data_IF_732891455434
#
_entry.id   IF_732891455434
#
_cell.length_a   1.000
_cell.length_b   1.000
_cell.length_c   1.000
_cell.angle_alpha   90.00
_cell.angle_beta   90.00
_cell.angle_gamma   90.00
#
_symmetry.space_group_name_H-M   'P 1'
#
loop_
_entity.id
_entity.type
_entity.pdbx_description
1 polymer ?
#
# COMPACT_ATOMS: atom_id res chain seq x y z
N UNK A 1 0.42 1.35 -20.90
CA UNK A 1 -0.47 3.05 -20.89
C UNK A 1 -0.50 3.14 -19.35
N UNK A 2 -1.04 4.50 -19.01
CA UNK A 2 -0.92 4.94 -17.38
C UNK A 2 -1.97 5.79 -17.28
N UNK A 3 -3.37 5.93 -16.65
CA UNK A 3 -3.99 7.00 -16.16
C UNK A 3 -4.13 7.46 -14.65
N UNK A 4 -4.17 8.38 -14.20
CA UNK A 4 -3.97 8.60 -13.00
C UNK A 4 -4.01 9.74 -12.44
N UNK A 5 -4.34 10.48 -11.18
CA UNK A 5 -4.17 12.11 -10.71
C UNK A 5 -4.41 11.81 -9.72
N UNK A 6 -3.73 12.77 -9.07
CA UNK A 6 -4.43 13.39 -7.71
C UNK A 6 -5.37 14.05 -7.26
N UNK A 7 -6.82 13.42 -7.41
CA UNK A 7 -7.72 13.96 -7.52
C UNK A 7 -8.98 14.52 -6.25
N UNK A 8 -8.49 13.88 -5.28
CA UNK A 8 -9.19 14.53 -3.85
C UNK A 8 -8.00 14.98 -2.84
N UNK A 9 -6.99 14.48 -2.50
CA UNK A 9 -6.01 14.52 -1.25
C UNK A 9 -5.41 16.04 -1.91
N UNK A 10 -5.81 16.93 -2.68
CA UNK A 10 -5.21 18.67 -2.76
C UNK A 10 -6.03 19.53 -2.07
N UNK A 11 -5.59 20.77 -1.68
CA UNK A 11 -6.20 21.56 -1.38
C UNK A 11 -7.32 22.33 -1.70
N UNK A 12 -8.16 21.95 -2.76
CA UNK A 12 -8.94 22.05 -3.51
C UNK A 12 -9.96 21.33 -2.93
N UNK A 13 -9.79 20.56 -2.27
CA UNK A 13 -10.95 19.54 -1.43
C UNK A 13 -11.15 19.72 0.04
N UNK A 14 -9.93 20.60 0.10
CA UNK A 14 -10.00 21.00 1.90
C UNK A 14 -11.34 21.38 2.04
N UNK A 15 -12.07 20.59 3.04
CA UNK A 15 -12.99 21.20 3.63
C UNK A 15 -13.43 22.68 3.68
N UNK A 16 -14.07 23.59 3.62
CA UNK A 16 -14.40 25.18 3.77
C UNK A 16 -14.71 25.04 5.47
N UNK A 17 -13.25 26.55 6.01
CA UNK A 17 -13.29 26.46 7.32
C UNK A 17 -12.48 24.68 8.08
N UNK A 18 -11.79 24.03 7.20
CA UNK A 18 -11.07 23.26 8.12
C UNK A 18 -9.39 23.52 8.91
N UNK A 19 -8.55 23.58 9.65
CA UNK A 19 -7.53 23.85 9.90
C UNK A 19 -6.18 22.69 9.24
N UNK A 20 -5.21 23.06 8.80
CA UNK A 20 -4.20 22.69 8.51
C UNK A 20 -3.61 21.53 8.91
N UNK A 21 -3.88 21.66 10.45
CA UNK A 21 -4.18 20.51 11.73
C UNK A 21 -4.95 19.98 12.05
N UNK A 22 -4.96 18.48 11.91
CA UNK A 22 -6.16 17.62 12.19
C UNK A 22 -6.45 18.12 13.71
N UNK A 23 -5.65 18.54 14.43
CA UNK A 23 -5.95 18.97 16.04
C UNK A 23 -6.08 19.90 16.27
N UNK A 24 -6.66 20.97 15.33
CA UNK A 24 -6.66 22.25 15.78
C UNK A 24 -7.92 22.97 14.66
N UNK A 25 -8.42 21.32 14.06
CA UNK A 25 -9.46 21.61 13.05
C UNK A 25 -10.63 21.75 13.63
N UNK A 26 -11.67 23.09 12.97
CA UNK A 26 -12.99 22.68 14.54
C UNK A 26 -13.63 21.68 14.38
N UNK A 27 -14.63 21.30 15.52
CA UNK A 27 -14.79 20.41 16.01
C UNK A 27 -15.92 19.72 15.20
N UNK A 28 -16.74 20.91 14.57
CA UNK A 28 -17.69 19.76 13.35
C UNK A 28 -17.71 19.92 12.09
N UNK A 29 -16.53 20.01 11.82
CA UNK A 29 -15.69 19.72 10.72
C UNK A 29 -14.99 18.71 10.72
N UNK A 30 -14.21 18.49 11.53
CA UNK A 30 -13.13 17.10 12.36
C UNK A 30 -14.14 15.95 12.76
N UNK A 31 -15.19 16.00 13.21
CA UNK A 31 -15.73 14.99 13.72
C UNK A 31 -16.77 14.71 12.31
N UNK A 32 -16.56 14.94 10.86
CA UNK A 32 -16.92 14.72 9.49
C UNK A 32 -16.78 14.43 9.01
N UNK A 33 -14.60 14.44 8.85
CA UNK A 33 -14.07 13.92 7.85
C UNK A 33 -13.20 12.33 8.82
N UNK A 34 -13.48 11.68 7.58
CA UNK A 34 -12.95 10.05 7.42
C UNK A 34 -11.08 10.74 7.74
N UNK A 35 -10.39 11.46 6.89
CA UNK A 35 -9.13 11.37 7.32
C UNK A 35 -8.72 12.07 7.87
N UNK A 36 -9.47 12.37 9.56
CA UNK A 36 -9.17 13.22 10.72
C UNK A 36 -8.04 12.03 11.32
N UNK A 37 -6.46 12.55 11.78
CA UNK A 37 -5.70 11.93 12.59
C UNK A 37 -6.19 11.53 13.71
N UNK A 38 -7.03 12.77 14.92
CA UNK A 38 -7.91 12.53 15.70
C UNK A 38 -8.15 11.25 15.68
N UNK A 39 -9.65 11.00 14.33
CA UNK A 39 -10.04 10.24 14.25
C UNK A 39 -9.20 8.36 14.11
N UNK A 40 -8.51 8.65 13.72
CA UNK A 40 -7.87 7.53 13.24
C UNK A 40 -6.87 6.95 14.27
N UNK A 41 -5.81 7.97 14.67
CA UNK A 41 -4.95 7.38 15.71
C UNK A 41 -5.65 7.68 17.30
N UNK A 42 -6.14 8.28 17.67
CA UNK A 42 -6.67 8.81 19.02
C UNK A 42 -7.91 7.70 19.34
N UNK A 43 -9.19 8.02 18.14
CA UNK A 43 -10.33 7.73 18.69
C UNK A 43 -10.44 6.12 18.60
N UNK A 44 -9.88 5.41 17.23
CA UNK A 44 -9.84 4.25 16.65
C UNK A 44 -8.87 3.74 16.95
N UNK A 45 -7.78 3.74 17.82
CA UNK A 45 -6.43 3.34 18.07
C UNK A 45 -6.58 3.49 19.97
N UNK A 46 -5.83 5.12 20.39
CA UNK A 46 -5.03 5.04 21.50
C UNK A 46 -6.17 5.28 22.38
N UNK A 47 -7.50 5.30 21.92
CA UNK A 47 -8.50 5.15 23.17
C UNK A 47 -8.88 3.91 23.72
N UNK A 48 -9.04 2.94 22.92
CA UNK A 48 -9.04 1.61 22.95
C UNK A 48 -8.08 0.81 23.23
N UNK A 49 -7.10 1.35 23.73
CA UNK A 49 -5.58 0.68 24.25
C UNK A 49 -4.66 0.22 23.29
N UNK A 50 -4.75 0.51 22.03
CA UNK A 50 -4.27 0.13 21.01
C UNK A 50 -2.86 0.90 20.63
N UNK A 51 -1.95 0.54 20.66
CA UNK A 51 -0.63 1.46 20.46
C UNK A 51 0.27 1.01 19.61
N UNK A 52 -0.05 -0.01 19.28
CA UNK A 52 0.74 -0.95 17.94
C UNK A 52 0.57 0.12 16.57
N UNK A 53 0.96 -0.67 15.55
CA UNK A 53 0.96 0.10 14.13
C UNK A 53 -0.79 0.04 13.86
N UNK A 54 -1.00 1.58 13.06
CA UNK A 54 0.37 2.30 12.69
C UNK A 54 0.35 3.36 14.21
N UNK A 55 0.47 3.56 15.47
CA UNK A 55 0.42 4.51 16.30
C UNK A 55 1.55 4.58 16.58
N UNK A 56 2.71 3.21 16.69
CA UNK A 56 3.89 3.30 16.93
C UNK A 56 4.74 4.06 15.84
N UNK A 57 4.54 4.37 14.48
CA UNK A 57 5.12 4.90 13.50
C UNK A 57 4.72 6.23 13.92
N UNK A 58 4.14 6.68 14.85
CA UNK A 58 4.02 8.09 14.87
C UNK A 58 4.86 8.73 15.79
N UNK A 59 5.27 8.19 17.25
CA UNK A 59 6.57 8.08 17.99
C UNK A 59 6.57 7.03 18.98
N UNK A 60 7.73 7.29 19.39
CA UNK A 60 8.22 5.80 20.66
C UNK A 60 7.36 6.05 21.70
N UNK A 61 7.38 7.59 22.15
CA UNK A 61 6.36 7.59 23.50
C UNK A 61 5.01 7.25 23.09
N UNK A 62 4.59 6.08 23.45
CA UNK A 62 3.27 5.00 23.09
C UNK A 62 2.53 5.48 24.47
N UNK A 63 2.28 6.87 24.69
CA UNK A 63 1.44 7.34 26.08
C UNK A 63 0.42 8.07 25.13
N UNK A 64 -0.63 8.43 25.79
CA UNK A 64 -1.66 9.34 25.10
C UNK A 64 -1.63 10.93 24.66
N UNK A 65 -0.45 11.38 25.90
CA UNK A 65 0.25 12.43 25.66
C UNK A 65 1.73 12.28 24.50
N UNK A 66 2.06 11.66 24.32
CA UNK A 66 3.09 11.31 23.28
C UNK A 66 2.67 11.55 21.84
N UNK A 67 1.81 10.47 21.76
CA UNK A 67 1.14 10.56 20.58
C UNK A 67 0.14 12.01 19.59
N UNK A 68 -0.66 12.38 21.19
CA UNK A 68 -0.82 13.94 20.58
C UNK A 68 -0.38 14.94 20.46
N UNK A 69 1.04 14.87 21.15
CA UNK A 69 2.43 15.69 20.71
C UNK A 69 2.63 15.31 19.50
N UNK A 70 2.82 14.01 19.07
CA UNK A 70 3.27 13.67 17.72
C UNK A 70 2.39 14.11 17.14
N UNK A 71 1.17 14.27 16.96
CA UNK A 71 0.08 14.80 15.73
C UNK A 71 -0.04 16.58 15.47
N UNK A 72 0.40 16.99 17.00
CA UNK A 72 1.08 18.26 17.16
C UNK A 72 1.92 18.96 16.48
N UNK A 73 2.94 18.30 16.12
CA UNK A 73 4.31 18.82 15.84
C UNK A 73 4.83 17.85 14.85
N UNK A 74 4.58 16.70 14.37
CA UNK A 74 4.89 15.64 13.45
C UNK A 74 3.58 15.67 12.08
N UNK A 75 4.45 14.84 11.34
CA UNK A 75 4.10 15.12 9.68
C UNK A 75 2.61 14.54 9.85
N UNK A 76 2.37 13.81 10.80
CA UNK A 76 1.06 12.63 10.52
C UNK A 76 -0.19 13.41 11.38
N UNK A 77 -0.35 14.63 12.08
CA UNK A 77 -1.09 15.76 11.90
C UNK A 77 -1.56 16.25 11.11
N UNK A 78 -0.89 16.96 10.11
CA UNK A 78 -1.27 18.01 8.76
C UNK A 78 -2.61 17.34 8.41
N UNK A 79 -3.48 18.03 8.26
CA UNK A 79 -4.85 17.63 7.26
C UNK A 79 -3.71 17.05 5.75
N UNK A 80 -4.64 16.05 5.61
CA UNK A 80 -4.23 15.78 4.10
C UNK A 80 -4.38 16.99 3.37
N UNK A 81 -5.45 17.48 3.20
CA UNK A 81 -5.60 18.34 2.17
C UNK A 81 -4.68 19.47 2.02
N UNK A 82 -4.22 19.68 3.25
CA UNK A 82 -3.30 21.04 3.11
C UNK A 82 -1.86 20.46 3.22
N UNK A 83 -1.37 19.36 2.79
CA UNK A 83 -0.32 18.65 2.50
C UNK A 83 0.30 19.09 1.77
N UNK A 84 2.01 19.02 0.96
CA UNK A 84 2.27 19.39 -0.27
C UNK A 84 2.55 17.85 -1.20
N UNK A 85 1.33 17.16 -0.97
CA UNK A 85 1.18 15.94 -1.59
C UNK A 85 1.24 16.50 -2.90
N UNK A 86 1.94 15.18 -3.74
CA UNK A 86 2.05 15.49 -5.71
C UNK A 86 1.93 14.17 -6.14
N UNK A 87 1.65 13.16 -5.37
CA UNK A 87 1.75 11.10 -5.44
C UNK A 87 -0.04 11.30 -6.18
N UNK A 88 -0.41 10.79 -7.43
CA UNK A 88 -1.86 10.14 -7.55
C UNK A 88 -2.60 9.78 -6.40
N UNK A 89 -3.66 9.71 -6.28
CA UNK A 89 -4.38 8.92 -5.45
C UNK A 89 -5.25 8.01 -5.68
N UNK A 90 -5.05 7.79 -6.96
CA UNK A 90 -5.44 6.33 -7.82
C UNK A 90 -4.80 6.19 -9.46
N UNK A 91 -4.35 5.13 -9.82
CA UNK A 91 -3.54 4.95 -10.79
C UNK A 91 -3.96 3.66 -11.54
N UNK A 92 -4.07 3.50 -12.74
CA UNK A 92 -4.39 2.16 -13.76
C UNK A 92 -3.31 2.33 -14.46
N UNK A 93 -2.68 0.99 -14.63
CA UNK A 93 -1.13 0.70 -15.40
C UNK A 93 -1.82 -0.55 -16.32
N UNK A 94 -1.38 -0.43 -17.47
CA UNK A 94 -1.92 -1.52 -18.50
C UNK A 94 -0.14 -1.75 -19.13
N UNK A 95 0.46 -3.10 -18.84
CA UNK A 95 1.69 -3.59 -19.77
C UNK A 95 1.09 -4.52 -20.42
N UNK A 96 1.94 -4.79 -21.60
CA UNK A 96 2.47 -5.86 -22.75
C UNK A 96 3.60 -5.86 -22.75
N UNK A 97 4.07 -7.24 -22.40
CA UNK A 97 5.07 -7.64 -22.43
C UNK A 97 5.41 -8.19 -24.26
N UNK A 98 6.63 -8.97 -24.25
CA UNK A 98 7.49 -9.12 -25.48
C UNK A 98 6.62 -10.38 -26.34
N UNK A 99 6.21 -11.23 -25.29
CA UNK A 99 5.32 -12.53 -25.20
C UNK A 99 3.76 -12.11 -25.80
N UNK A 100 3.24 -10.87 -25.65
CA UNK A 100 1.99 -10.71 -26.20
C UNK A 100 1.05 -10.76 -24.53
N UNK A 101 2.01 -11.32 -23.54
CA UNK A 101 1.27 -11.39 -22.22
C UNK A 101 0.96 -10.00 -21.78
N UNK A 102 0.07 -9.92 -21.19
CA UNK A 102 -0.15 -8.53 -20.63
C UNK A 102 -0.41 -8.47 -18.87
N UNK A 103 -0.41 -7.14 -18.27
CA UNK A 103 -0.63 -7.28 -16.93
C UNK A 103 -1.75 -5.77 -16.59
N UNK A 104 -2.24 -5.74 -15.83
CA UNK A 104 -3.10 -5.06 -15.05
C UNK A 104 -2.92 -4.40 -14.06
N UNK A 105 -2.67 -3.45 -13.18
CA UNK A 105 -2.66 -2.82 -12.22
C UNK A 105 -3.13 -1.54 -11.62
N UNK A 106 -4.22 -1.56 -10.62
CA UNK A 106 -4.83 -0.03 -10.13
C UNK A 106 -4.39 -0.25 -8.93
N UNK A 107 -4.04 0.71 -8.40
CA UNK A 107 -3.65 1.50 -6.91
C UNK A 107 -4.55 2.61 -6.84
N UNK A 108 -5.67 2.61 -5.76
CA UNK A 108 -6.10 3.76 -5.37
C UNK A 108 -6.38 3.43 -3.83
N UNK A 109 -6.29 4.80 -3.09
CA UNK A 109 -6.42 5.43 -1.59
C UNK A 109 -8.54 5.27 -1.57
N UNK A 110 -8.90 4.80 -2.33
CA UNK A 110 -10.61 4.81 -1.99
C UNK A 110 -10.99 3.27 -1.98
N UNK A 111 -10.27 2.35 -1.34
CA UNK A 111 -10.95 1.23 -1.16
C UNK A 111 -10.70 0.57 0.50
N UNK A 112 -11.61 0.13 1.42
CA UNK A 112 -11.27 -0.91 2.09
C UNK A 112 -10.76 -2.05 2.27
N UNK A 113 -10.67 -2.58 0.91
CA UNK A 113 -9.56 -3.90 0.59
C UNK A 113 -8.13 -3.56 0.39
N UNK A 114 -7.04 -4.67 1.05
CA UNK A 114 -6.05 -4.86 0.58
C UNK A 114 -5.31 -5.16 -0.95
N UNK A 115 -4.25 -6.14 -0.76
CA UNK A 115 -3.66 -6.01 -1.74
C UNK A 115 -4.72 -7.38 -2.66
N UNK A 116 -5.11 -7.84 -3.66
CA UNK A 116 -5.37 -8.52 -4.58
C UNK A 116 -4.72 -8.58 -5.97
N UNK A 117 -4.40 -10.19 -5.78
CA UNK A 117 -3.88 -10.49 -7.49
C UNK A 117 -4.44 -11.63 -8.21
N UNK A 118 -4.51 -11.35 -9.14
CA UNK A 118 -5.14 -12.65 -10.08
C UNK A 118 -3.82 -12.73 -10.95
N UNK A 119 -3.43 -14.34 -11.55
CA UNK A 119 -3.22 -14.68 -12.31
C UNK A 119 -3.81 -15.99 -13.63
N UNK A 120 -4.32 -15.49 -14.34
CA UNK A 120 -4.69 -16.11 -15.49
C UNK A 120 -4.20 -16.77 -16.28
N UNK A 121 -4.23 -18.30 -16.67
CA UNK A 121 -3.92 -18.80 -17.78
C UNK A 121 -4.55 -19.75 -18.41
N UNK A 122 -4.51 -20.70 -19.67
CA UNK A 122 -5.27 -21.02 -20.31
C UNK A 122 -5.85 -22.38 -19.77
N UNK A 123 -5.56 -23.06 -18.73
CA UNK A 123 -6.02 -24.22 -17.76
C UNK A 123 -6.05 -23.97 -16.20
N UNK A 124 -6.14 -22.55 -16.23
CA UNK A 124 -6.56 -22.31 -14.69
C UNK A 124 -6.09 -21.13 -14.37
N UNK A 125 -6.56 -20.88 -13.01
CA UNK A 125 -6.09 -19.55 -12.71
C UNK A 125 -5.74 -19.52 -10.93
N UNK A 126 -4.95 -18.26 -10.43
CA UNK A 126 -4.45 -18.07 -9.54
C UNK A 126 -5.50 -16.43 -8.77
N UNK A 127 -5.72 -16.48 -7.73
CA UNK A 127 -6.47 -15.30 -6.84
C UNK A 127 -5.79 -15.30 -5.89
N UNK A 128 -5.66 -14.16 -4.94
CA UNK A 128 -5.08 -14.00 -3.46
C UNK A 128 -5.76 -12.56 -3.25
N UNK A 129 -5.54 -12.71 -1.96
CA UNK A 129 -6.21 -11.68 -0.94
C UNK A 129 -5.33 -11.10 0.34
N UNK A 130 -4.08 -10.89 0.07
CA UNK A 130 -2.86 -11.15 0.80
C UNK A 130 -3.14 -12.01 2.26
N UNK A 131 -3.92 -12.89 2.10
CA UNK A 131 -4.32 -13.95 3.25
C UNK A 131 -4.62 -15.19 2.48
N UNK A 132 -5.34 -15.48 1.68
CA UNK A 132 -5.85 -16.61 1.30
C UNK A 132 -5.20 -16.66 -0.39
N UNK A 133 -4.80 -18.03 -0.91
CA UNK A 133 -4.25 -17.89 -2.71
C UNK A 133 -5.70 -19.39 -2.79
N UNK A 134 -6.42 -18.97 -3.67
CA UNK A 134 -7.07 -19.78 -4.53
C UNK A 134 -6.42 -20.04 -5.80
N UNK A 135 -6.60 -21.62 -6.01
CA UNK A 135 -5.83 -22.30 -7.41
C UNK A 135 -7.03 -23.20 -7.84
N UNK A 136 -7.65 -22.67 -9.07
CA UNK A 136 -8.39 -22.36 -9.75
C UNK A 136 -7.97 -23.94 -10.78
N UNK A 137 -8.19 -25.40 -10.89
CA UNK A 137 -8.05 -25.85 -11.73
C UNK A 137 -9.13 -25.74 -12.96
N UNK A 138 -9.24 -25.91 -14.46
CA UNK A 138 -9.89 -25.66 -15.03
C UNK A 138 -10.65 -27.34 -15.99
N UNK A 139 -10.01 -28.21 -15.67
CA UNK A 139 -10.04 -29.68 -16.22
C UNK A 139 -10.81 -30.27 -15.33
N UNK A 140 -10.72 -30.02 -14.00
CA UNK A 140 -11.16 -30.64 -13.43
C UNK A 140 -12.71 -29.79 -12.29
N UNK A 141 -12.42 -28.61 -13.22
CA UNK A 141 -13.05 -27.75 -11.72
C UNK A 141 -12.40 -27.50 -10.22
N UNK A 142 -11.80 -28.30 -9.76
CA UNK A 142 -11.80 -27.81 -8.53
C UNK A 142 -10.72 -26.83 -8.19
N UNK A 143 -10.78 -26.57 -7.18
CA UNK A 143 -10.09 -25.39 -6.03
C UNK A 143 -9.69 -25.94 -5.36
N UNK A 144 -8.72 -25.69 -5.00
CA UNK A 144 -7.13 -25.70 -3.64
C UNK A 144 -7.29 -23.87 -3.09
N UNK A 145 -7.18 -24.06 -1.90
CA UNK A 145 -7.64 -22.80 -0.90
C UNK A 145 -6.27 -23.60 -0.26
N UNK A 146 -5.42 -22.05 -0.44
CA UNK A 146 -4.11 -22.17 0.83
C UNK A 146 -4.30 -20.87 1.64
N UNK A 147 -4.93 -21.13 2.97
CA UNK A 147 -4.28 -20.27 3.54
C UNK A 147 -2.56 -20.18 4.04
N UNK A 148 -2.15 -18.90 3.55
CA UNK A 148 -0.93 -17.93 4.21
C UNK A 148 -0.01 -18.48 5.44
N UNK A 149 -0.85 -18.55 6.49
CA UNK A 149 -0.78 -18.44 7.79
C UNK A 149 -0.04 -17.31 8.58
N UNK A 150 -0.48 -16.52 7.96
CA UNK A 150 -0.08 -14.91 7.88
C UNK A 150 -2.00 -14.21 9.05
N UNK A 151 -1.17 -13.86 10.04
CA UNK A 151 -2.44 -13.12 10.15
C UNK A 151 -1.96 -11.86 9.99
N UNK A 152 -2.54 -11.53 8.75
CA UNK A 152 -2.84 -9.70 8.61
C UNK A 152 -3.35 -9.02 8.93
N UNK A 153 -2.95 -8.47 10.26
CA UNK A 153 -3.44 -7.45 10.98
C UNK A 153 -2.67 -5.92 10.28
N UNK A 154 -2.07 -6.10 8.98
CA UNK A 154 -1.89 -4.89 8.19
C UNK A 154 -0.59 -4.25 9.26
N UNK A 155 0.10 -4.68 10.32
CA UNK A 155 0.75 -4.45 11.26
C UNK A 155 2.18 -4.82 10.20
N UNK A 156 2.95 -3.32 11.12
CA UNK A 156 4.67 -4.12 10.98
C UNK A 156 5.04 -4.98 11.87
N UNK A 157 4.73 -5.30 12.96
CA UNK A 157 4.88 -5.90 13.87
C UNK A 157 4.73 -7.18 13.21
N UNK A 158 3.77 -7.65 12.21
CA UNK A 158 4.46 -9.11 11.64
C UNK A 158 4.98 -9.02 10.62
N UNK A 159 5.58 -8.27 10.23
CA UNK A 159 6.44 -8.03 9.25
C UNK A 159 6.50 -7.68 7.69
N UNK A 160 5.02 -6.84 7.99
CA UNK A 160 4.45 -6.58 6.38
C UNK A 160 3.64 -8.43 5.90
N UNK A 161 3.08 -8.90 6.76
CA UNK A 161 2.60 -10.13 6.30
C UNK A 161 3.58 -11.36 7.06
N UNK A 162 4.76 -11.30 7.04
CA UNK A 162 5.92 -12.35 7.15
C UNK A 162 6.56 -12.03 5.92
N UNK A 163 6.63 -11.00 5.33
CA UNK A 163 7.25 -10.68 4.26
C UNK A 163 8.39 -10.38 4.17
N UNK A 164 8.28 -9.41 5.20
CA UNK A 164 10.32 -9.41 5.77
C UNK A 164 10.84 -10.19 6.55
N UNK A 165 10.17 -11.01 7.32
CA UNK A 165 11.04 -12.20 7.78
C UNK A 165 11.28 -13.27 6.66
N UNK A 166 10.55 -13.85 5.35
CA UNK A 166 10.77 -14.57 4.31
C UNK A 166 11.93 -13.64 3.61
N UNK A 167 11.86 -12.27 3.10
CA UNK A 167 13.15 -11.87 2.94
C UNK A 167 14.00 -12.13 3.68
N UNK A 168 14.05 -11.54 4.38
CA UNK A 168 15.62 -11.73 5.52
C UNK A 168 16.11 -13.47 5.58
N UNK A 169 14.75 -13.64 5.73
CA UNK A 169 15.52 -15.22 6.02
C UNK A 169 16.31 -15.94 4.54
N UNK A 170 15.55 -15.98 3.23
CA UNK A 170 15.90 -15.98 1.90
C UNK A 170 17.82 -15.23 1.94
N UNK A 171 17.51 -14.20 2.74
CA UNK A 171 18.80 -13.32 2.33
C UNK A 171 20.08 -13.91 3.40
N UNK A 172 19.69 -14.05 4.58
CA UNK A 172 21.03 -15.20 5.29
C UNK A 172 20.90 -16.46 4.87
N UNK A 173 20.12 -17.07 4.39
CA UNK A 173 20.42 -18.03 4.07
C UNK A 173 21.13 -18.38 2.68
N UNK A 174 21.14 -17.42 1.78
CA UNK A 174 21.94 -17.30 0.29
C UNK A 174 23.50 -16.95 0.66
N UNK A 175 23.52 -15.76 1.99
CA UNK A 175 25.03 -15.59 2.28
C UNK A 175 25.46 -16.89 3.00
N UNK A 176 25.18 -17.62 4.05
CA UNK A 176 25.30 -18.85 4.91
C UNK A 176 25.93 -19.43 3.85
N UNK A 177 25.00 -20.04 2.78
CA UNK A 177 25.38 -21.15 2.04
C UNK A 177 26.39 -20.56 0.85
N UNK A 178 26.66 -19.31 0.82
CA UNK A 178 27.06 -18.57 -0.35
C UNK A 178 26.53 -18.85 -1.86
N UNK A 179 24.99 -19.19 -1.73
CA UNK A 179 24.13 -19.40 -3.21
C UNK A 179 23.57 -18.58 -3.31
N UNK A 180 23.45 -17.54 -4.37
CA UNK A 180 22.98 -16.55 -4.81
C UNK A 180 20.93 -17.14 -5.65
N UNK A 181 21.48 -18.21 -5.96
CA UNK A 181 19.68 -18.57 -6.48
C UNK A 181 19.02 -18.78 -5.75
N UNK A 182 19.06 -18.86 -4.42
CA UNK A 182 18.12 -18.09 -3.39
C UNK A 182 17.39 -17.02 -3.19
N UNK A 183 18.06 -16.31 -3.54
CA UNK A 183 17.44 -14.60 -4.13
C UNK A 183 16.91 -14.84 -5.32
N UNK A 184 15.34 -14.99 -5.26
CA UNK A 184 14.14 -14.60 -6.18
C UNK A 184 14.12 -13.17 -7.28
N UNK A 185 14.71 -12.15 -6.60
CA UNK A 185 14.93 -10.94 -7.35
C UNK A 185 16.16 -10.24 -7.20
N UNK A 186 16.99 -10.30 -7.98
CA UNK A 186 18.34 -9.39 -8.28
C UNK A 186 18.15 -8.15 -8.36
N UNK A 187 19.47 -7.10 -8.88
CA UNK A 187 19.46 -6.13 -9.01
C UNK A 187 19.20 -6.11 -10.92
N UNK A 188 18.58 -7.03 -11.39
CA UNK A 188 18.03 -6.84 -12.64
C UNK A 188 17.14 -7.09 -12.79
N UNK A 189 16.38 -8.24 -11.98
CA UNK A 189 14.77 -7.50 -12.00
C UNK A 189 14.60 -6.23 -11.35
N UNK A 190 15.15 -5.77 -10.03
CA UNK A 190 14.63 -4.65 -9.64
C UNK A 190 15.14 -3.66 -10.56
N UNK A 191 15.90 -3.23 -11.48
CA UNK A 191 16.41 -2.26 -12.78
C UNK A 191 14.85 -2.17 -13.61
N UNK A 192 14.85 -3.61 -13.81
CA UNK A 192 13.61 -3.83 -14.70
C UNK A 192 12.09 -3.28 -14.47
N UNK A 193 12.05 -3.48 -12.78
CA UNK A 193 10.65 -3.60 -12.60
C UNK A 193 10.52 -1.56 -12.13
N UNK A 194 11.66 -1.26 -11.97
CA UNK A 194 11.83 0.25 -11.86
C UNK A 194 11.81 1.23 -13.23
N UNK A 195 12.40 1.38 -14.49
CA UNK A 195 12.25 0.98 -15.54
C UNK A 195 10.88 1.31 -16.17
N UNK A 196 9.72 0.15 -15.52
CA UNK A 196 8.33 0.02 -15.50
C UNK A 196 8.05 0.95 -14.67
N UNK A 197 8.49 1.32 -13.99
CA UNK A 197 7.77 2.60 -12.86
C UNK A 197 7.88 3.72 -14.03
N UNK A 198 8.87 4.19 -14.17
CA UNK A 198 9.00 5.49 -14.48
C UNK A 198 8.73 5.48 -16.42
N UNK A 199 8.45 3.78 -16.82
CA UNK A 199 7.59 4.72 -18.20
C UNK A 199 6.39 5.19 -18.16
N UNK A 200 5.58 4.20 -17.10
CA UNK A 200 4.43 4.02 -16.54
C UNK A 200 4.01 5.48 -16.06
N UNK A 201 4.85 5.91 -15.35
CA UNK A 201 4.77 7.84 -15.04
C UNK A 201 4.88 8.89 -16.28
N UNK A 202 5.64 8.19 -17.36
CA UNK A 202 6.09 8.80 -18.22
C UNK A 202 4.72 8.77 -19.44
N UNK A 203 4.18 7.42 -19.09
CA UNK A 203 2.62 6.95 -20.03
C UNK A 203 1.53 8.39 -19.75
N UNK A 204 1.96 8.31 -18.13
CA UNK A 204 0.76 8.97 -17.38
C UNK A 204 0.69 10.32 -17.52
N UNK A 205 1.55 10.94 -18.02
CA UNK A 205 2.11 12.38 -18.29
C UNK A 205 2.18 13.01 -19.47
N UNK A 206 2.10 11.94 -20.18
CA UNK A 206 1.86 12.13 -21.62
C UNK A 206 0.98 11.72 -22.50
N UNK A 207 0.42 10.81 -22.11
CA UNK A 207 -0.62 10.23 -22.57
C UNK A 207 -0.57 9.37 -23.52
N UNK A 208 0.26 8.87 -23.58
CA UNK A 208 1.01 8.46 -24.77
C UNK A 208 1.01 6.45 -24.33
N UNK A 209 1.56 5.68 -24.98
CA UNK A 209 2.17 4.07 -24.72
C UNK A 209 3.50 4.75 -24.51
N UNK A 210 4.07 3.95 -24.11
CA UNK A 210 5.64 4.05 -23.91
C UNK A 210 6.10 2.83 -23.78
N UNK A 211 6.63 2.52 -25.12
CA UNK A 211 8.03 1.50 -25.13
C UNK A 211 9.54 1.31 -24.15
N UNK A 212 9.67 0.13 -23.55
CA UNK A 212 11.18 0.02 -23.10
C UNK A 212 11.86 -0.87 -23.38
#
# INVERSE_FOLDING_TARGET
QSFGSLYHFNAANQPAGAADRCVNCPAGIESLCPYSALKIYMRDRVFKGNFGWPVNVLTEELTREGVLKALQEGPYGRCVYACDNDVVDHQTVNLEFENHRTAGMTMTAFSDEGRHTRILGTHGMIRGDSRMIWCKDFLTGETKEIDSGVNDDGSILSGHGGGDFGLMKSFIHAVLEQDQSLILSGPDETLESHLMVFAAEKSRQTGQVVEL
#
